data_IF_460204128927
#
_entry.id   IF_460204128927
#
_cell.length_a   1.000
_cell.length_b   1.000
_cell.length_c   1.000
_cell.angle_alpha   90.00
_cell.angle_beta   90.00
_cell.angle_gamma   90.00
#
_symmetry.space_group_name_H-M   'P 1'
#
loop_
_entity.id
_entity.type
_entity.pdbx_description
1 polymer ?
#
# COMPACT_ATOMS: atom_id res chain seq x y z
N UNK A 1 52.10 14.60 -7.03
CA UNK A 1 50.45 14.74 -7.20
C UNK A 1 49.64 13.41 -7.70
N UNK A 2 49.49 12.52 -6.53
CA UNK A 2 48.76 11.36 -6.90
C UNK A 2 47.61 12.21 -6.46
N UNK A 3 46.76 11.31 -7.28
CA UNK A 3 45.10 11.41 -7.41
C UNK A 3 44.48 9.95 -7.13
N UNK A 4 44.61 10.04 -6.03
CA UNK A 4 43.78 8.69 -5.72
C UNK A 4 42.49 8.78 -6.18
N UNK A 5 41.98 8.01 -6.76
CA UNK A 5 40.95 8.08 -7.71
C UNK A 5 39.63 6.84 -7.19
N UNK A 6 39.23 7.20 -5.93
CA UNK A 6 38.57 6.01 -5.45
C UNK A 6 37.23 6.55 -5.70
N UNK A 7 36.60 6.12 -6.89
CA UNK A 7 35.39 6.00 -6.91
C UNK A 7 34.47 4.88 -6.08
N UNK A 8 32.91 4.80 -5.51
CA UNK A 8 31.70 4.24 -5.54
C UNK A 8 31.79 3.45 -3.93
N UNK A 9 30.29 3.82 -3.53
CA UNK A 9 29.94 2.62 -2.66
C UNK A 9 28.97 3.29 -1.99
N UNK A 10 27.73 4.18 -2.14
CA UNK A 10 26.82 4.73 -1.04
C UNK A 10 26.10 3.38 -1.03
N UNK A 11 26.25 2.15 0.35
CA UNK A 11 25.88 1.00 0.47
C UNK A 11 24.37 1.57 1.05
N UNK A 12 23.57 1.50 0.80
CA UNK A 12 22.05 1.62 1.08
C UNK A 12 22.07 0.93 2.33
N UNK A 13 22.06 1.31 3.52
CA UNK A 13 22.28 1.10 4.65
C UNK A 13 20.86 -0.19 4.95
N UNK A 14 20.71 -0.81 5.58
CA UNK A 14 19.70 -1.31 5.50
C UNK A 14 18.43 -1.47 5.93
N UNK A 15 17.31 -0.71 5.35
CA UNK A 15 16.28 0.34 5.70
C UNK A 15 15.57 -0.87 6.91
N UNK A 16 15.62 -0.60 8.49
CA UNK A 16 15.13 -1.37 9.55
C UNK A 16 13.41 -1.82 9.14
N UNK A 17 13.16 -2.90 9.55
CA UNK A 17 11.67 -3.52 9.50
C UNK A 17 10.65 -2.10 9.51
N UNK A 18 9.94 -2.11 8.46
CA UNK A 18 9.04 -1.14 8.90
C UNK A 18 7.68 -1.42 10.14
N UNK A 19 7.56 -0.27 10.80
CA UNK A 19 6.59 -0.40 11.90
C UNK A 19 5.21 -1.17 11.41
N UNK A 20 4.28 -1.17 12.73
CA UNK A 20 3.24 -1.93 12.27
C UNK A 20 2.17 -0.88 11.51
N UNK A 21 1.48 -1.07 10.54
CA UNK A 21 0.02 -0.07 10.17
C UNK A 21 -0.46 0.86 11.47
N UNK A 22 -1.07 1.75 11.47
CA UNK A 22 -1.45 2.44 12.19
C UNK A 22 -2.83 2.86 11.60
N UNK A 23 -3.68 3.15 12.55
CA UNK A 23 -5.22 3.89 11.71
C UNK A 23 -5.19 4.55 11.14
N UNK A 24 -4.57 5.54 10.89
CA UNK A 24 -4.28 6.62 10.08
C UNK A 24 -3.47 5.77 8.25
N UNK A 25 -2.87 5.22 8.60
CA UNK A 25 -2.26 3.80 7.56
C UNK A 25 -3.31 3.35 6.65
N UNK A 26 -4.33 2.96 7.40
CA UNK A 26 -4.66 1.48 7.65
C UNK A 26 -6.20 3.02 6.81
N UNK A 27 -7.03 3.38 7.41
CA UNK A 27 -7.65 4.50 6.36
C UNK A 27 -7.20 5.28 4.89
N UNK A 28 -6.15 5.90 5.40
CA UNK A 28 -5.57 6.14 4.09
C UNK A 28 -5.18 4.64 2.57
N UNK A 29 -4.74 3.77 3.12
CA UNK A 29 -5.02 2.40 2.59
C UNK A 29 -6.53 2.23 1.89
N UNK A 30 -7.69 2.58 2.64
CA UNK A 30 -9.07 2.22 2.43
C UNK A 30 -9.43 3.26 1.87
N UNK A 31 -8.81 4.08 1.74
CA UNK A 31 -9.41 5.91 0.74
C UNK A 31 -8.70 5.54 -0.43
N UNK A 32 -7.51 4.86 -0.48
CA UNK A 32 -6.58 4.53 -1.77
C UNK A 32 -7.34 3.55 -2.87
N UNK A 33 -7.67 2.48 -1.79
CA UNK A 33 -8.78 1.57 -2.53
C UNK A 33 -10.13 1.71 -3.41
N UNK A 34 -10.97 2.65 -2.64
CA UNK A 34 -11.76 3.58 -3.12
C UNK A 34 -11.32 4.26 -4.36
N UNK A 35 -10.38 5.19 -4.52
CA UNK A 35 -10.10 5.73 -5.73
C UNK A 35 -9.35 4.92 -6.83
N UNK A 36 -8.73 4.16 -6.88
CA UNK A 36 -8.23 3.26 -7.95
C UNK A 36 -9.47 2.19 -8.00
N UNK A 37 -10.33 1.94 -7.43
CA UNK A 37 -11.14 0.77 -7.73
C UNK A 37 -12.50 1.43 -8.95
N UNK A 38 -12.53 2.99 -8.46
CA UNK A 38 -13.89 3.46 -8.92
C UNK A 38 -13.33 4.41 -10.40
N UNK A 39 -11.76 3.97 -10.24
CA UNK A 39 -11.11 5.05 -11.51
C UNK A 39 -11.45 4.58 -13.17
N UNK A 40 -12.39 5.65 -13.55
CA UNK A 40 -12.92 4.69 -14.99
C UNK A 40 -12.14 4.62 -16.33
N UNK A 41 -11.02 5.56 -15.76
CA UNK A 41 -9.73 5.51 -17.08
C UNK A 41 -8.91 4.28 -17.38
N UNK A 42 -9.06 3.33 -15.95
CA UNK A 42 -8.33 1.83 -16.25
C UNK A 42 -8.77 1.00 -16.99
N UNK A 43 -10.43 1.13 -16.79
CA UNK A 43 -10.97 -0.35 -17.49
C UNK A 43 -11.33 -1.53 -16.36
N UNK A 44 -11.74 -2.50 -16.46
CA UNK A 44 -12.30 -3.58 -15.56
C UNK A 44 -11.07 -4.50 -16.28
N UNK A 45 -10.25 -4.65 -17.26
CA UNK A 45 -9.03 -5.50 -17.93
C UNK A 45 -7.65 -5.18 -17.63
N UNK A 46 -7.51 -5.04 -16.12
CA UNK A 46 -6.06 -4.62 -15.87
C UNK A 46 -5.36 -5.81 -14.96
N UNK A 47 -4.29 -6.18 -14.96
CA UNK A 47 -3.04 -7.06 -14.74
C UNK A 47 -3.15 -7.00 -12.95
N UNK A 48 -3.44 -7.66 -12.38
CA UNK A 48 -3.03 -7.73 -10.74
C UNK A 48 -2.16 -6.86 -10.33
N UNK A 49 -1.16 -7.04 -10.99
CA UNK A 49 0.59 -5.95 -10.72
C UNK A 49 0.09 -4.89 -11.07
N UNK A 50 -0.75 -4.59 -12.39
CA UNK A 50 -0.74 -3.30 -12.84
C UNK A 50 -2.02 -2.61 -11.70
N UNK A 51 -2.78 -3.53 -11.33
CA UNK A 51 -3.85 -2.84 -10.05
C UNK A 51 -2.90 -2.33 -8.82
N UNK A 52 -1.96 -3.13 -8.42
CA UNK A 52 -1.14 -2.92 -6.88
C UNK A 52 -0.63 -2.15 -7.44
N UNK A 53 0.25 -1.66 -8.57
CA UNK A 53 1.04 -0.36 -8.82
C UNK A 53 0.27 0.52 -8.69
N UNK A 54 -0.64 0.60 -9.35
CA UNK A 54 -1.47 2.29 -9.54
C UNK A 54 -1.83 2.80 -7.34
N UNK A 55 -2.40 1.45 -7.15
CA UNK A 55 -2.46 1.52 -5.21
C UNK A 55 -1.45 1.36 -4.74
N UNK A 56 -0.18 1.25 -4.94
CA UNK A 56 1.38 2.03 -4.70
C UNK A 56 1.49 3.12 -4.62
N UNK A 57 1.38 3.44 -5.71
CA UNK A 57 1.79 5.48 -6.19
C UNK A 57 0.50 6.21 -5.45
N UNK A 58 -0.47 5.65 -5.58
CA UNK A 58 -1.64 6.50 -4.79
C UNK A 58 -1.22 6.63 -3.74
N UNK A 59 -1.26 5.80 -2.71
CA UNK A 59 -0.99 5.44 -1.37
C UNK A 59 0.26 6.23 -0.89
N UNK A 60 1.45 6.29 -1.41
CA UNK A 60 2.98 7.00 -1.91
C UNK A 60 2.66 8.49 -1.66
N UNK A 61 2.02 9.10 -2.76
CA UNK A 61 1.29 10.30 -2.92
C UNK A 61 0.82 10.82 -1.54
N UNK A 62 -0.55 10.15 -0.90
CA UNK A 62 -0.78 10.65 0.18
C UNK A 62 -0.53 10.06 1.60
N UNK A 63 0.96 9.57 1.56
CA UNK A 63 1.35 9.40 2.83
C UNK A 63 2.14 10.06 3.22
N UNK A 64 1.92 10.51 4.40
CA UNK A 64 2.67 11.36 5.43
C UNK A 64 2.92 10.82 6.37
N UNK A 65 3.58 9.67 6.76
CA UNK A 65 3.65 8.84 7.85
C UNK A 65 5.25 8.56 7.55
N UNK A 66 5.72 9.56 7.06
CA UNK A 66 7.67 8.73 6.26
C UNK A 66 8.02 7.52 5.95
N UNK A 67 6.84 6.75 6.30
CA UNK A 67 7.03 5.37 6.26
C UNK A 67 7.10 4.13 4.84
N UNK A 68 8.15 3.96 4.52
CA UNK A 68 7.43 3.22 2.65
C UNK A 68 6.72 1.86 3.41
N UNK A 69 5.71 1.92 2.68
CA UNK A 69 4.97 0.82 2.32
C UNK A 69 5.11 -0.02 1.07
N UNK A 70 5.79 -1.40 1.25
CA UNK A 70 6.26 -1.96 -0.03
C UNK A 70 4.82 -2.59 -0.76
N UNK A 71 4.43 -2.67 -2.26
CA UNK A 71 3.25 -3.38 -2.66
C UNK A 71 2.66 -4.25 -2.09
N UNK A 72 3.50 -5.36 -1.56
CA UNK A 72 3.47 -6.79 -1.33
C UNK A 72 3.00 -6.62 0.50
N UNK A 73 3.24 -5.58 1.04
CA UNK A 73 2.93 -5.04 2.03
C UNK A 73 1.12 -4.64 2.15
N UNK A 74 1.40 -3.33 1.48
CA UNK A 74 0.07 -3.09 1.29
C UNK A 74 -1.28 -4.00 0.99
N UNK A 75 -0.56 -5.06 0.05
CA UNK A 75 -1.79 -6.02 -0.16
C UNK A 75 -2.07 -6.83 0.72
N UNK A 76 -1.15 -7.35 1.63
CA UNK A 76 -1.31 -8.22 2.87
C UNK A 76 -2.07 -7.36 3.94
N UNK A 77 -1.48 -6.42 3.99
CA UNK A 77 -2.63 -5.53 5.11
C UNK A 77 -4.03 -5.50 4.67
N UNK A 78 -4.07 -4.70 3.13
CA UNK A 78 -5.78 -4.48 2.70
C UNK A 78 -6.46 -6.19 2.64
N UNK A 79 -5.66 -7.36 2.51
CA UNK A 79 -6.55 -8.49 2.65
C UNK A 79 -6.83 -9.19 4.15
N UNK A 80 -6.01 -8.33 5.62
CA UNK A 80 -6.73 -8.32 6.33
C UNK A 80 -7.84 -7.42 6.54
N UNK A 81 -7.76 -6.10 6.33
CA UNK A 81 -8.93 -5.21 6.45
C UNK A 81 -10.02 -5.66 5.68
N UNK A 82 -10.55 -6.36 4.73
CA UNK A 82 -11.10 -6.69 3.75
C UNK A 82 -11.74 -7.90 4.17
N UNK A 83 -11.14 -8.62 4.66
CA UNK A 83 -11.69 -9.92 5.27
C UNK A 83 -12.20 -9.37 6.46
N UNK A 84 -12.02 -8.83 7.30
CA UNK A 84 -12.27 -7.89 8.38
C UNK A 84 -13.93 -7.66 8.42
N UNK A 85 -13.54 -6.70 7.01
CA UNK A 85 -15.03 -5.93 6.62
C UNK A 85 -16.08 -7.08 5.91
N UNK A 86 -15.91 -8.03 5.50
CA UNK A 86 -17.02 -9.32 5.20
C UNK A 86 -17.48 -9.90 6.32
N UNK A 87 -16.64 -9.40 7.15
CA UNK A 87 -17.15 -10.55 8.60
C UNK A 87 -18.26 -9.56 8.92
N UNK A 88 -17.89 -8.48 9.27
CA UNK A 88 -18.97 -7.61 9.31
C UNK A 88 -20.11 -7.26 8.35
N UNK A 89 -20.01 -7.00 7.41
CA UNK A 89 -21.39 -6.80 6.45
C UNK A 89 -21.92 -8.50 6.55
N UNK A 90 -21.43 -9.69 6.80
CA UNK A 90 -21.91 -10.82 6.98
C UNK A 90 -23.34 -11.02 8.27
N UNK A 91 -22.45 -10.28 9.46
CA UNK A 91 -23.47 -10.29 10.68
C UNK A 91 -23.92 -8.91 10.74
N UNK A 92 -24.07 -8.13 9.90
CA UNK A 92 -24.97 -6.94 9.54
C UNK A 92 -25.98 -7.48 8.69
N UNK A 93 -25.84 -8.35 7.79
CA UNK A 93 -26.79 -9.16 7.13
C UNK A 93 -27.68 -9.84 7.94
N UNK A 94 -26.97 -10.42 8.89
CA UNK A 94 -27.93 -11.58 9.96
C UNK A 94 -29.13 -10.35 10.60
N UNK A 95 -28.56 -9.40 10.89
CA UNK A 95 -29.89 -8.67 11.62
C UNK A 95 -30.71 -8.02 11.43
N UNK A 96 -30.68 -7.05 9.94
CA UNK A 96 -31.34 -6.81 9.15
C UNK A 96 -32.14 -7.41 8.64
N UNK A 97 -32.41 -8.94 8.87
CA UNK A 97 -33.17 -9.57 8.13
C UNK A 97 -34.21 -10.09 9.71
#
# INVERSE_FOLDING_TARGET
>A
FEVDEDGEGIVDAPKGRAGNYTNAEDILLCNTWLQVSRDPSVGGDQSRDAYWGRMKEHFDVCNVSGIDRSERSLRSRWSTINKDCQKWAAAQKAVDK
#
